data_IF_617982839967
#
_entry.id   IF_617982839967
#
_cell.length_a   1.000
_cell.length_b   1.000
_cell.length_c   1.000
_cell.angle_alpha   90.00
_cell.angle_beta   90.00
_cell.angle_gamma   90.00
#
_symmetry.space_group_name_H-M   'P 1'
#
loop_
_entity.id
_entity.type
_entity.pdbx_description
1 polymer ?
#
# COMPACT_ATOMS: atom_id res chain seq x y z
N UNK A 1 -2.64 31.98 0.72
CA UNK A 1 -1.98 31.27 0.23
C UNK A 1 -1.68 30.04 0.85
N UNK A 2 -2.48 28.48 0.88
CA UNK A 2 -2.50 27.90 1.95
C UNK A 2 -3.53 26.68 1.26
N UNK A 3 -2.96 26.12 0.34
CA UNK A 3 -3.81 25.41 -0.97
C UNK A 3 -3.42 24.27 -1.59
N UNK A 4 -1.41 24.63 -1.33
CA UNK A 4 -0.65 23.78 -2.67
C UNK A 4 -0.20 22.30 -1.71
N UNK A 5 -0.15 22.36 -0.27
CA UNK A 5 0.11 21.47 0.31
C UNK A 5 -0.82 20.49 0.33
N UNK A 6 -2.32 21.01 0.40
CA UNK A 6 -3.29 19.88 0.40
C UNK A 6 -3.32 19.01 -0.62
N UNK A 7 -3.49 19.62 -2.06
CA UNK A 7 -3.34 18.27 -3.32
C UNK A 7 -1.90 17.45 -3.55
N UNK A 8 -0.52 17.53 -3.10
CA UNK A 8 0.44 16.96 -3.21
C UNK A 8 0.50 15.81 -2.23
N UNK A 9 -0.57 16.26 -0.75
CA UNK A 9 -0.22 15.06 -0.27
C UNK A 9 -1.71 14.16 -0.23
N UNK A 10 -2.75 14.30 -1.22
CA UNK A 10 -3.55 13.52 -1.26
C UNK A 10 -3.26 12.81 -3.20
N UNK A 11 -2.19 13.02 -3.64
CA UNK A 11 -2.03 12.47 -5.00
C UNK A 11 -1.17 11.41 -4.45
N UNK A 12 -0.09 11.58 -3.29
CA UNK A 12 0.94 11.16 -2.73
C UNK A 12 0.09 9.68 -2.13
N UNK A 13 -0.71 10.26 -1.43
CA UNK A 13 -1.55 8.86 -0.39
C UNK A 13 -1.92 8.13 -1.46
N UNK A 14 -2.99 8.52 -2.85
CA UNK A 14 -2.96 7.66 -3.90
C UNK A 14 -2.49 6.88 -4.55
N UNK A 15 -1.40 7.21 -4.47
CA UNK A 15 0.04 6.64 -5.18
C UNK A 15 0.43 5.50 -4.27
N UNK A 16 0.50 5.88 -3.24
CA UNK A 16 0.31 4.39 -1.81
C UNK A 16 -0.55 3.32 -1.46
N UNK A 17 -1.85 4.15 -2.14
CA UNK A 17 -2.66 2.73 -2.21
C UNK A 17 -2.43 2.04 -3.17
N UNK A 18 -2.25 2.81 -4.33
CA UNK A 18 -2.09 2.38 -5.33
C UNK A 18 -1.38 1.11 -5.65
N UNK A 19 0.32 1.04 -4.72
CA UNK A 19 1.16 0.41 -4.13
C UNK A 19 0.65 -0.49 -3.38
N UNK A 20 0.12 -0.56 -2.66
CA UNK A 20 -0.06 -0.97 -1.42
C UNK A 20 -1.24 -2.55 -2.10
N UNK A 21 -2.10 -1.73 -3.32
CA UNK A 21 -3.40 -2.93 -3.98
C UNK A 21 -2.38 -3.71 -4.68
N UNK A 22 -0.96 -3.62 -5.71
CA UNK A 22 -0.20 -3.86 -6.56
C UNK A 22 0.14 -4.74 -5.72
N UNK A 23 1.17 -4.35 -4.64
CA UNK A 23 1.58 -5.32 -3.72
C UNK A 23 1.01 -6.50 -3.08
N UNK A 24 -0.43 -6.29 -2.38
CA UNK A 24 -1.37 -7.45 -2.64
C UNK A 24 -1.55 -8.73 -3.73
N UNK A 25 -2.07 -7.71 -4.88
CA UNK A 25 -1.85 -8.61 -6.13
C UNK A 25 -1.08 -9.52 -6.56
N UNK A 26 0.15 -8.93 -6.63
CA UNK A 26 1.49 -9.37 -6.65
C UNK A 26 1.75 -10.73 -6.00
N UNK A 27 1.85 -10.57 -4.79
CA UNK A 27 1.82 -11.53 -3.47
C UNK A 27 0.40 -12.94 -3.81
N UNK A 28 -0.37 -12.19 -4.25
CA UNK A 28 -1.53 -13.83 -4.71
C UNK A 28 -1.32 -14.30 -5.99
N UNK A 29 -0.43 -13.55 -6.77
CA UNK A 29 -0.58 -14.17 -7.79
C UNK A 29 1.35 -15.47 -7.23
N UNK A 30 2.05 -14.59 -7.01
CA UNK A 30 3.49 -15.84 -6.79
C UNK A 30 2.86 -16.64 -5.56
N UNK A 31 1.89 -16.48 -4.63
CA UNK A 31 1.72 -17.95 -3.76
C UNK A 31 0.50 -18.96 -4.94
N UNK A 32 0.18 -18.29 -5.88
CA UNK A 32 -0.58 -19.07 -6.89
C UNK A 32 0.89 -19.88 -7.65
N UNK A 33 1.81 -18.62 -7.83
CA UNK A 33 2.95 -19.69 -8.69
C UNK A 33 3.33 -20.48 -8.12
N UNK A 34 3.67 -20.64 -6.38
CA UNK A 34 4.47 -21.53 -5.51
C UNK A 34 6.08 -20.51 -5.74
N UNK A 35 6.10 -18.81 -6.17
CA UNK A 35 6.79 -18.71 -6.05
C UNK A 35 7.63 -18.10 -5.09
N UNK A 36 8.32 -18.68 -4.78
CA UNK A 36 8.94 -17.82 -2.97
C UNK A 36 9.45 -16.89 -2.69
N UNK A 37 10.36 -16.83 -4.01
CA UNK A 37 11.08 -15.33 -4.35
C UNK A 37 10.03 -13.98 -4.60
N UNK A 38 9.28 -14.25 -5.44
CA UNK A 38 8.18 -13.00 -5.49
C UNK A 38 7.39 -13.00 -4.92
N UNK A 39 6.89 -13.96 -3.87
CA UNK A 39 6.40 -13.76 -2.04
C UNK A 39 7.19 -13.11 -1.61
N UNK A 40 8.61 -13.25 -1.39
CA UNK A 40 8.96 -12.53 -0.75
C UNK A 40 9.58 -10.81 -1.19
N UNK A 41 9.77 -10.41 -2.13
CA UNK A 41 9.33 -9.28 -2.82
C UNK A 41 8.47 -8.60 -2.46
N UNK A 42 7.24 -9.50 -2.60
CA UNK A 42 5.61 -9.19 -2.75
C UNK A 42 5.31 -8.21 -1.03
N UNK A 43 5.66 -9.02 -0.36
CA UNK A 43 6.01 -8.58 1.30
C UNK A 43 6.77 -7.49 1.50
N UNK A 44 7.62 -7.30 0.86
CA UNK A 44 8.65 -6.50 1.34
C UNK A 44 8.27 -5.23 0.61
N UNK A 45 7.86 -5.04 -0.29
CA UNK A 45 6.90 -4.00 -1.11
C UNK A 45 5.42 -3.45 -0.10
N UNK A 46 4.56 -4.36 0.21
CA UNK A 46 3.58 -4.50 0.92
C UNK A 46 4.68 -3.73 2.14
N UNK A 47 4.94 -4.22 3.57
CA UNK A 47 5.88 -3.55 4.42
C UNK A 47 5.80 -2.17 4.25
N UNK A 48 6.72 -1.94 2.80
CA UNK A 48 6.94 -0.61 2.95
C UNK A 48 6.65 0.58 2.32
N UNK A 49 5.24 0.03 1.79
CA UNK A 49 3.76 1.34 1.06
C UNK A 49 3.24 0.95 2.47
N UNK A 50 3.09 0.14 3.30
CA UNK A 50 2.15 0.33 4.72
C UNK A 50 3.15 1.33 5.91
N UNK A 51 4.34 1.22 6.03
CA UNK A 51 5.23 2.02 6.43
C UNK A 51 5.32 3.22 6.06
N UNK A 52 5.10 3.57 5.44
CA UNK A 52 4.94 5.00 4.74
C UNK A 52 3.88 5.34 4.80
N UNK A 53 2.61 4.80 4.27
CA UNK A 53 1.22 5.35 5.03
C UNK A 53 0.96 5.30 6.25
N UNK A 54 1.79 5.11 6.98
CA UNK A 54 1.68 5.24 8.76
C UNK A 54 2.42 6.28 9.06
N UNK A 55 3.78 6.46 8.31
CA UNK A 55 4.58 7.92 8.66
C UNK A 55 3.62 9.16 8.18
N UNK A 56 2.45 9.00 7.31
CA UNK A 56 1.73 10.11 7.08
C UNK A 56 0.49 9.41 7.25
N UNK A 57 0.57 9.19 8.43
CA UNK A 57 -0.77 9.12 9.00
C UNK A 57 -1.83 8.03 8.79
N UNK A 58 -2.10 7.70 7.64
CA UNK A 58 -3.20 6.86 7.20
C UNK A 58 -2.70 5.29 7.70
N UNK A 59 -3.77 4.53 8.01
CA UNK A 59 -4.10 3.33 8.06
C UNK A 59 -4.30 2.37 7.20
N UNK A 60 -3.83 1.71 6.44
CA UNK A 60 -4.05 1.01 4.80
C UNK A 60 -4.43 -0.15 5.39
N UNK A 61 -4.56 -0.78 6.80
CA UNK A 61 -5.75 -2.31 7.08
C UNK A 61 -7.08 -1.47 7.43
N UNK A 62 -7.35 -0.30 8.07
CA UNK A 62 -8.60 0.17 8.16
C UNK A 62 -9.37 0.82 6.93
N UNK A 63 -9.05 0.71 5.49
CA UNK A 63 -9.64 0.76 4.32
C UNK A 63 -10.27 -0.50 3.96
N UNK A 64 -10.24 -1.94 4.56
CA UNK A 64 -10.73 -2.84 4.50
C UNK A 64 -11.31 -3.44 5.71
N UNK A 65 -11.77 -2.47 6.85
CA UNK A 65 -11.94 -3.01 8.26
C UNK A 65 -13.76 -2.14 9.08
N UNK A 66 -14.00 -1.79 7.93
CA UNK A 66 -15.62 -0.91 8.27
C UNK A 66 -17.06 -2.09 7.73
N UNK A 67 -16.76 -3.45 7.86
CA UNK A 67 -17.34 -3.93 8.31
C UNK A 67 -17.16 -5.12 9.44
N UNK A 68 -17.61 -5.12 10.86
CA UNK A 68 -18.20 -5.29 12.06
C UNK A 68 -18.12 -4.70 13.38
#
# INVERSE_FOLDING_TARGET
MAQSSEVGVSEFVEALLERVRKAKADLVAARKADDVYAVTVALGELDDAERLAREHGFDTEAAGADEG
#
